data_IF_535163231474
#
_entry.id   IF_535163231474
#
_cell.length_a   1.000
_cell.length_b   1.000
_cell.length_c   1.000
_cell.angle_alpha   90.00
_cell.angle_beta   90.00
_cell.angle_gamma   90.00
#
_symmetry.space_group_name_H-M   'P 1'
#
loop_
_entity.id
_entity.type
_entity.pdbx_description
1 polymer ?
#
# COMPACT_ATOMS: atom_id res chain seq x y z
N UNK A 1 5.03 17.05 -8.22
CA UNK A 1 4.82 16.38 -6.73
C UNK A 1 3.55 15.21 -7.04
N UNK A 2 3.24 15.01 -7.95
CA UNK A 2 2.52 13.35 -8.15
C UNK A 2 3.66 12.51 -8.20
N UNK A 3 3.66 11.82 -7.33
CA UNK A 3 3.89 9.99 -7.40
C UNK A 3 2.93 9.15 -7.60
N UNK A 4 3.43 8.09 -8.05
CA UNK A 4 2.56 6.97 -8.15
C UNK A 4 1.21 7.06 -7.18
N UNK A 5 1.60 6.49 -5.76
CA UNK A 5 0.53 6.84 -5.29
C UNK A 5 -0.75 7.79 -5.46
N UNK A 6 -0.75 9.05 -5.86
CA UNK A 6 -1.50 9.83 -6.02
C UNK A 6 -2.52 9.54 -7.22
N UNK A 7 -0.97 8.91 -8.29
CA UNK A 7 -2.21 8.49 -9.94
C UNK A 7 -3.17 6.86 -9.35
N UNK A 8 -2.68 6.21 -8.85
CA UNK A 8 -3.19 4.96 -7.78
C UNK A 8 -4.71 5.17 -7.21
N UNK A 9 -4.62 5.86 -6.44
CA UNK A 9 -5.64 6.65 -5.83
C UNK A 9 -6.64 7.37 -6.11
N UNK A 10 -6.29 8.23 -7.14
CA UNK A 10 -7.00 9.32 -7.88
C UNK A 10 -7.47 8.47 -10.02
N UNK A 11 -7.11 6.97 -9.67
CA UNK A 11 -7.04 5.95 -10.67
C UNK A 11 -8.74 5.87 -11.49
N UNK A 12 -9.61 5.94 -10.34
CA UNK A 12 -11.05 5.65 -10.62
C UNK A 12 -11.70 6.82 -11.14
N UNK A 13 -11.23 8.11 -10.74
CA UNK A 13 -12.19 9.21 -11.43
C UNK A 13 -11.72 9.90 -12.97
N UNK A 14 -10.86 8.41 -13.85
CA UNK A 14 -11.35 9.04 -15.07
C UNK A 14 -11.99 7.86 -16.04
N UNK A 15 -13.22 7.25 -14.93
CA UNK A 15 -13.87 6.46 -15.86
C UNK A 15 -15.09 7.31 -16.43
N UNK A 16 -15.89 6.79 -17.21
CA UNK A 16 -17.37 7.59 -17.53
C UNK A 16 -18.24 7.96 -16.95
N UNK A 17 -18.80 9.53 -16.80
CA UNK A 17 -19.30 10.24 -15.85
C UNK A 17 -20.94 9.76 -16.09
N UNK A 18 -21.51 9.08 -16.94
CA UNK A 18 -22.79 8.56 -17.33
C UNK A 18 -23.27 7.75 -16.66
N UNK A 19 -22.14 6.63 -16.65
CA UNK A 19 -22.24 5.55 -16.08
C UNK A 19 -22.07 5.77 -14.65
N UNK A 20 -21.29 6.34 -13.95
CA UNK A 20 -21.08 6.69 -12.32
C UNK A 20 -22.16 7.49 -11.93
N UNK A 21 -22.56 8.50 -12.42
CA UNK A 21 -24.01 9.32 -11.84
C UNK A 21 -24.93 8.10 -11.75
N UNK A 22 -25.47 6.90 -12.96
CA UNK A 22 -26.12 6.10 -12.84
C UNK A 22 -26.35 5.00 -11.59
N UNK A 23 -24.90 4.57 -11.27
CA UNK A 23 -24.58 3.94 -10.35
C UNK A 23 -24.63 4.65 -9.34
N UNK A 24 -24.62 6.20 -9.03
CA UNK A 24 -24.84 6.74 -7.58
C UNK A 24 -26.46 6.90 -7.39
N UNK A 25 -26.75 7.01 -8.23
CA UNK A 25 -28.43 7.48 -8.38
C UNK A 25 -29.11 6.16 -7.71
N UNK A 26 -28.70 4.91 -7.92
CA UNK A 26 -29.42 4.13 -8.06
C UNK A 26 -28.82 3.62 -6.29
N UNK A 27 -28.07 4.11 -5.63
CA UNK A 27 -27.54 3.70 -4.18
C UNK A 27 -27.53 4.91 -3.84
N UNK A 28 -28.13 6.19 -3.43
CA UNK A 28 -28.29 7.30 -3.39
C UNK A 28 -28.00 7.12 -2.16
N UNK A 29 -29.33 6.47 -1.54
CA UNK A 29 -29.16 6.35 0.50
C UNK A 29 -28.09 6.00 0.68
N UNK A 30 -27.66 4.69 0.25
CA UNK A 30 -26.24 3.96 1.32
C UNK A 30 -24.84 4.82 0.73
N UNK A 31 -25.12 5.45 -0.43
CA UNK A 31 -23.67 6.34 -0.72
C UNK A 31 -23.96 7.51 0.53
N UNK A 32 -25.21 8.40 0.18
CA UNK A 32 -25.44 9.38 1.48
C UNK A 32 -25.09 8.97 2.66
N UNK A 33 -25.19 7.87 3.36
CA UNK A 33 -24.98 7.63 4.54
C UNK A 33 -23.67 7.70 5.07
N UNK A 34 -22.71 6.55 3.96
CA UNK A 34 -21.32 6.53 3.92
C UNK A 34 -20.71 7.96 3.89
N UNK A 35 -20.93 8.73 2.83
CA UNK A 35 -20.67 9.96 2.99
C UNK A 35 -21.05 11.22 4.24
N UNK A 36 -21.60 11.31 4.87
CA UNK A 36 -21.82 11.89 5.86
C UNK A 36 -21.00 11.12 6.98
N UNK A 37 -21.26 10.11 7.34
CA UNK A 37 -19.80 9.48 8.22
C UNK A 37 -18.74 10.33 8.11
N UNK A 38 -18.20 9.47 6.93
CA UNK A 38 -16.99 10.26 6.26
C UNK A 38 -16.15 11.70 6.57
N UNK A 39 -17.69 12.86 6.01
CA UNK A 39 -17.85 13.75 6.20
C UNK A 39 -17.47 14.35 7.94
N UNK A 40 -18.70 13.63 8.72
CA UNK A 40 -17.48 13.81 10.10
C UNK A 40 -16.94 13.63 10.91
N UNK A 41 -16.05 12.50 10.09
CA UNK A 41 -14.82 11.85 10.79
C UNK A 41 -13.33 13.14 10.17
N UNK A 42 -14.12 13.48 8.85
CA UNK A 42 -12.80 14.92 8.66
C UNK A 42 -12.82 15.57 9.14
N UNK A 43 -14.16 16.40 9.75
CA UNK A 43 -14.56 17.19 10.51
C UNK A 43 -13.88 17.00 11.83
N UNK A 44 -14.08 15.92 12.69
CA UNK A 44 -12.93 15.40 13.77
C UNK A 44 -11.17 15.79 13.72
N UNK A 45 -11.08 15.56 12.71
CA UNK A 45 -9.51 15.84 12.27
C UNK A 45 -9.46 17.04 11.80
N UNK A 46 -9.91 18.00 11.08
CA UNK A 46 -9.66 19.05 10.79
C UNK A 46 -9.74 19.97 11.97
N UNK A 47 -10.65 19.87 13.36
CA UNK A 47 -10.96 20.72 14.24
C UNK A 47 -9.16 19.99 15.62
N UNK A 48 -9.15 18.96 14.80
CA UNK A 48 -7.94 18.11 15.53
C UNK A 48 -6.52 19.11 15.17
N UNK A 49 -6.72 18.87 14.36
CA UNK A 49 -5.32 20.19 13.48
C UNK A 49 -5.18 21.53 13.80
N UNK A 50 -6.51 21.95 13.26
CA UNK A 50 -6.26 23.80 14.14
C UNK A 50 -6.32 23.94 15.37
N UNK A 51 -6.67 23.09 16.25
CA UNK A 51 -5.82 22.59 17.96
C UNK A 51 -4.89 22.88 18.19
N UNK A 52 -4.59 21.89 16.94
CA UNK A 52 -2.54 21.71 17.12
C UNK A 52 -2.26 23.02 16.59
N UNK A 53 -2.46 23.24 15.08
CA UNK A 53 -1.81 24.43 15.04
C UNK A 53 -2.03 25.90 15.37
N UNK A 54 -3.16 26.26 16.39
CA UNK A 54 -3.26 27.07 17.36
C UNK A 54 -2.54 27.12 18.54
N UNK A 55 -2.23 25.83 18.99
CA UNK A 55 -1.32 25.61 19.98
C UNK A 55 0.21 25.53 20.44
N UNK A 56 0.59 26.05 19.19
CA UNK A 56 2.26 26.29 18.92
C UNK A 56 2.77 27.17 19.86
N UNK A 57 3.16 27.42 21.17
CA UNK A 57 3.81 27.83 21.79
C UNK A 57 5.19 28.84 21.35
N UNK A 58 5.55 29.93 21.54
CA UNK A 58 6.86 30.57 21.20
C UNK A 58 7.75 29.33 21.68
N UNK A 59 8.20 28.52 22.83
CA UNK A 59 8.60 27.20 23.58
C UNK A 59 8.59 26.03 22.61
N UNK A 60 7.70 25.84 22.00
CA UNK A 60 7.54 24.48 21.20
C UNK A 60 6.50 23.70 21.82
N UNK A 61 6.09 24.25 22.91
CA UNK A 61 5.23 23.29 23.10
C UNK A 61 3.91 22.98 22.77
N UNK A 62 3.30 21.96 22.64
CA UNK A 62 1.73 21.96 21.84
C UNK A 62 1.12 22.02 22.73
N UNK A 63 0.60 22.63 23.39
CA UNK A 63 -1.23 22.42 24.20
C UNK A 63 -2.51 22.53 23.73
N UNK A 64 -2.46 21.36 23.19
CA UNK A 64 -3.73 21.20 22.42
C UNK A 64 -4.33 19.46 22.81
N UNK A 65 -5.01 19.43 24.32
CA UNK A 65 -5.05 18.36 24.94
C UNK A 65 -6.36 17.85 24.04
N UNK A 66 -6.07 16.24 23.70
CA UNK A 66 -6.82 15.61 23.05
C UNK A 66 -6.58 15.19 21.57
N UNK A 67 -6.32 16.18 20.90
CA UNK A 67 -6.22 16.72 19.92
C UNK A 67 -5.34 15.71 18.91
N UNK A 68 -3.96 15.14 19.61
CA UNK A 68 -3.21 14.00 18.89
C UNK A 68 -4.29 12.92 19.17
N UNK A 69 -4.29 12.60 19.95
CA UNK A 69 -5.45 11.46 20.72
C UNK A 69 -6.25 11.25 19.53
N UNK A 70 -7.30 11.95 18.53
CA UNK A 70 -8.12 11.98 17.73
C UNK A 70 -7.14 11.71 16.78
N UNK A 71 -6.21 12.28 16.32
CA UNK A 71 -5.44 12.01 14.85
C UNK A 71 -5.15 10.42 15.54
N UNK A 72 -4.42 10.29 16.48
CA UNK A 72 -3.53 8.62 16.42
C UNK A 72 -4.89 7.50 16.41
N UNK A 73 -5.98 7.69 17.19
CA UNK A 73 -6.95 7.02 16.75
C UNK A 73 -7.52 6.79 15.17
N UNK A 74 -7.57 8.49 14.52
CA UNK A 74 -8.41 8.40 13.17
C UNK A 74 -7.27 7.33 12.04
N UNK A 75 -5.75 7.28 12.64
CA UNK A 75 -5.11 6.54 11.42
C UNK A 75 -4.77 4.90 12.02
N UNK A 76 -4.64 4.88 13.16
CA UNK A 76 -5.38 3.62 13.73
C UNK A 76 -5.96 2.61 13.50
N UNK A 77 -7.35 3.76 13.09
CA UNK A 77 -8.74 2.87 12.46
C UNK A 77 -8.60 2.73 11.25
N UNK A 78 -8.00 3.90 10.28
CA UNK A 78 -7.39 3.13 8.85
C UNK A 78 -6.46 2.23 8.88
N UNK A 79 -5.39 1.94 9.54
CA UNK A 79 -5.01 1.05 8.69
C UNK A 79 -5.63 -0.11 9.88
N UNK A 80 -6.62 -0.59 10.42
CA UNK A 80 -7.09 -1.53 10.64
C UNK A 80 -8.42 -1.94 9.76
N UNK A 81 -8.56 -0.41 9.08
CA UNK A 81 -9.79 -0.81 8.08
C UNK A 81 -8.67 -1.78 6.57
N UNK A 82 -7.75 -1.18 6.27
CA UNK A 82 -6.92 -1.75 5.39
C UNK A 82 -6.55 -2.97 5.50
N UNK A 83 -6.26 -3.10 6.80
CA UNK A 83 -5.81 -5.25 7.18
C UNK A 83 -7.18 -5.64 6.88
N UNK A 84 -8.29 -5.32 6.86
CA UNK A 84 -9.52 -5.83 6.93
C UNK A 84 -9.47 -6.19 5.10
N UNK A 85 -9.01 -5.95 4.12
CA UNK A 85 -9.06 -5.93 2.97
C UNK A 85 -8.85 -7.25 2.28
N UNK A 86 -9.57 -7.95 1.99
CA UNK A 86 -9.37 -9.40 1.39
C UNK A 86 -8.77 -9.26 0.32
N UNK A 87 -7.61 -10.43 0.20
CA UNK A 87 -6.30 -10.26 -0.80
C UNK A 87 -6.87 -10.41 -1.82
N UNK A 88 -6.19 -11.02 -2.88
CA UNK A 88 -6.93 -11.17 -4.40
C UNK A 88 -7.47 -12.22 -4.84
N UNK A 89 -7.89 -13.38 -3.84
CA UNK A 89 -8.34 -14.12 -4.02
C UNK A 89 -9.33 -14.71 -2.89
N UNK A 90 -9.74 -13.48 -2.25
CA UNK A 90 -10.92 -13.86 -1.32
C UNK A 90 -10.79 -14.30 -0.22
N UNK A 91 -9.55 -15.11 0.29
CA UNK A 91 -9.01 -15.97 1.33
C UNK A 91 -8.99 -14.78 2.32
N UNK A 92 -8.63 -15.22 3.44
CA UNK A 92 -8.13 -13.91 4.65
C UNK A 92 -6.99 -13.60 4.38
N UNK A 93 -6.66 -12.51 5.00
CA UNK A 93 -5.17 -11.55 4.38
C UNK A 93 -4.09 -12.60 4.93
N UNK A 94 -3.57 -13.15 3.43
CA UNK A 94 -2.77 -14.25 4.33
C UNK A 94 -1.17 -13.33 3.99
N UNK A 95 -0.68 -13.37 5.20
CA UNK A 95 0.81 -12.54 5.52
C UNK A 95 1.45 -13.38 4.87
N UNK A 96 1.56 -12.55 3.80
CA UNK A 96 3.02 -13.36 2.48
C UNK A 96 3.89 -12.50 3.42
N UNK A 97 5.06 -13.25 2.89
CA UNK A 97 6.86 -12.94 3.03
C UNK A 97 7.56 -12.15 2.11
N UNK A 98 8.17 -11.08 1.83
CA UNK A 98 8.55 -10.38 0.91
C UNK A 98 9.76 -10.89 0.86
N UNK A 99 10.43 -11.18 -0.48
CA UNK A 99 12.23 -11.95 -0.79
C UNK A 99 12.70 -10.54 -1.94
N UNK A 100 13.15 -10.02 -1.41
CA UNK A 100 13.92 -8.50 -2.34
C UNK A 100 14.59 -8.97 -3.29
N UNK A 101 14.59 -9.04 -4.59
CA UNK A 101 15.60 -9.83 -5.27
C UNK A 101 16.27 -8.38 -6.19
N UNK A 102 17.56 -7.86 -6.48
CA UNK A 102 18.15 -6.67 -6.94
C UNK A 102 18.14 -7.58 -8.61
N UNK A 103 17.91 -7.15 -9.73
CA UNK A 103 17.29 -7.32 -11.10
C UNK A 103 18.77 -6.11 -11.67
N UNK A 104 20.01 -7.27 -12.29
CA UNK A 104 20.23 -5.98 -13.21
C UNK A 104 19.13 -5.28 -14.36
N UNK A 105 19.76 -4.47 -15.02
CA UNK A 105 19.37 -3.54 -15.71
C UNK A 105 20.20 -4.00 -17.33
N UNK A 106 19.73 -5.26 -17.69
CA UNK A 106 19.72 -6.29 -18.75
C UNK A 106 18.79 -6.37 -19.18
N UNK A 107 18.36 -6.79 -20.54
CA UNK A 107 17.98 -7.97 -21.53
C UNK A 107 18.07 -8.96 -20.95
N UNK A 108 15.79 -9.75 -20.27
CA UNK A 108 16.14 -10.84 -20.16
C UNK A 108 16.20 -11.19 -18.84
N UNK A 109 16.69 -10.18 -17.61
CA UNK A 109 16.92 -10.67 -16.28
C UNK A 109 15.35 -10.69 -15.66
N UNK A 110 14.51 -10.33 -15.79
CA UNK A 110 13.25 -10.72 -15.13
C UNK A 110 12.51 -12.20 -16.12
N UNK A 111 13.05 -12.57 -17.42
CA UNK A 111 12.30 -13.79 -17.26
C UNK A 111 13.80 -14.97 -17.08
N UNK A 112 14.67 -14.11 -16.77
CA UNK A 112 15.34 -15.18 -15.86
C UNK A 112 15.46 -15.37 -14.48
N UNK A 113 14.82 -14.27 -13.77
CA UNK A 113 14.76 -14.75 -12.85
C UNK A 113 13.09 -15.60 -12.19
N UNK A 114 12.33 -15.39 -13.13
CA UNK A 114 10.81 -16.35 -12.86
C UNK A 114 11.12 -17.36 -13.37
N UNK A 115 12.22 -17.89 -14.21
CA UNK A 115 12.46 -19.18 -14.71
C UNK A 115 13.40 -19.43 -13.10
N UNK A 116 14.06 -19.09 -13.07
CA UNK A 116 14.74 -19.66 -11.30
C UNK A 116 13.63 -19.56 -10.72
N UNK A 117 12.93 -19.04 -10.04
CA UNK A 117 11.33 -18.91 -9.16
C UNK A 117 10.48 -20.74 -9.75
N UNK A 118 10.40 -20.45 -10.70
CA UNK A 118 10.09 -21.44 -11.40
C UNK A 118 10.22 -23.18 -11.34
N UNK A 119 11.43 -23.09 -11.40
CA UNK A 119 12.46 -24.28 -11.45
C UNK A 119 12.27 -24.97 -9.83
N UNK A 120 12.10 -23.56 -8.95
CA UNK A 120 12.37 -23.69 -7.46
C UNK A 120 10.73 -24.48 -6.91
N UNK A 121 9.68 -24.52 -8.14
CA UNK A 121 8.33 -24.57 -7.92
C UNK A 121 7.32 -23.75 -6.80
N UNK A 122 8.23 -23.16 -6.45
CA UNK A 122 7.59 -21.82 -5.63
C UNK A 122 6.30 -20.51 -6.59
N UNK A 123 5.36 -20.79 -6.09
CA UNK A 123 4.63 -19.78 -6.56
C UNK A 123 4.83 -18.21 -5.93
N UNK A 124 4.29 -17.77 -7.01
CA UNK A 124 4.28 -16.22 -6.62
C UNK A 124 2.94 -15.35 -6.53
N UNK A 125 2.71 -14.92 -5.16
CA UNK A 125 1.84 -14.20 -5.11
C UNK A 125 1.54 -13.05 -5.86
N UNK A 126 2.17 -12.02 -5.05
CA UNK A 126 2.37 -10.44 -5.68
C UNK A 126 4.03 -10.31 -6.49
N UNK A 127 4.06 -9.40 -6.86
CA UNK A 127 5.25 -8.52 -7.62
C UNK A 127 5.19 -6.89 -7.62
N UNK A 128 5.91 -6.14 -6.78
CA UNK A 128 6.08 -5.03 -6.78
C UNK A 128 7.82 -4.53 -7.61
N UNK A 129 7.48 -3.81 -8.13
CA UNK A 129 8.91 -3.50 -9.46
C UNK A 129 9.35 -1.84 -8.95
N UNK A 130 10.07 -1.76 -8.08
CA UNK A 130 10.91 -0.40 -8.27
C UNK A 130 12.17 0.14 -8.90
N UNK A 131 11.91 1.18 -9.33
CA UNK A 131 13.18 1.76 -10.15
C UNK A 131 13.28 2.74 -9.26
N UNK A 132 14.80 3.11 -8.46
CA UNK A 132 15.41 3.85 -8.31
C UNK A 132 16.15 4.68 -9.02
N UNK A 133 16.04 5.97 -9.62
CA UNK A 133 16.26 6.87 -10.77
C UNK A 133 17.54 6.95 -10.36
N UNK A 134 18.39 6.44 -11.29
CA UNK A 134 20.07 6.58 -11.60
C UNK A 134 21.03 5.34 -10.83
N UNK A 135 20.24 4.40 -10.38
CA UNK A 135 21.01 3.27 -10.32
C UNK A 135 20.97 1.97 -11.18
N UNK A 136 21.79 1.10 -11.45
CA UNK A 136 22.14 0.37 -12.98
C UNK A 136 21.28 -1.17 -12.12
N UNK A 137 20.14 -0.96 -11.77
CA UNK A 137 19.64 -2.13 -11.03
C UNK A 137 18.15 -1.60 -10.55
N UNK A 138 17.10 -2.58 -11.17
CA UNK A 138 15.89 -2.85 -10.45
C UNK A 138 15.47 -3.46 -9.53
N UNK A 139 14.72 -2.72 -7.90
CA UNK A 139 14.41 -4.18 -7.11
C UNK A 139 13.17 -4.51 -7.52
N UNK A 140 12.90 -5.79 -7.27
CA UNK A 140 11.89 -6.68 -7.49
C UNK A 140 11.42 -7.15 -6.12
N UNK A 141 10.27 -6.97 -5.53
CA UNK A 141 9.93 -7.32 -3.80
C UNK A 141 9.03 -8.95 -4.47
N UNK A 142 9.06 -10.28 -4.27
CA UNK A 142 8.59 -10.87 -4.60
C UNK A 142 7.76 -11.31 -3.40
N UNK A 143 6.31 -11.45 -3.10
CA UNK A 143 5.65 -11.56 -1.86
C UNK A 143 5.47 -13.39 -2.49
N UNK A 144 5.49 -14.30 -1.75
CA UNK A 144 5.69 -15.61 -1.17
C UNK A 144 4.74 -16.06 0.18
N UNK A 145 4.42 -17.83 -0.01
CA UNK A 145 4.13 -17.55 1.29
C UNK A 145 5.51 -18.08 2.64
N UNK A 146 5.18 -17.90 3.84
CA UNK A 146 6.08 -17.42 4.59
C UNK A 146 6.57 -18.60 5.53
N UNK A 147 6.22 -19.68 4.72
CA UNK A 147 7.21 -21.10 4.94
C UNK A 147 7.83 -21.33 3.83
N UNK A 148 7.82 -20.67 2.71
CA UNK A 148 8.85 -21.02 1.21
C UNK A 148 9.92 -19.62 1.05
N UNK A 149 9.43 -18.69 1.95
CA UNK A 149 10.71 -17.67 2.00
C UNK A 149 12.28 -18.04 1.87
N UNK A 150 12.51 -18.36 3.03
CA UNK A 150 13.90 -18.84 3.26
C UNK A 150 14.38 -20.34 2.09
N UNK A 151 13.52 -20.81 1.75
CA UNK A 151 14.09 -21.60 0.93
C UNK A 151 14.12 -20.97 -0.42
N UNK A 152 13.56 -20.01 -0.95
CA UNK A 152 13.20 -18.89 -1.94
C UNK A 152 14.45 -18.08 -1.61
N UNK A 153 15.17 -17.32 -0.72
CA UNK A 153 16.32 -16.96 -0.70
C UNK A 153 17.29 -17.34 -1.17
N UNK A 154 17.91 -18.32 -0.53
CA UNK A 154 18.77 -19.42 -0.23
C UNK A 154 18.56 -19.93 -1.97
N UNK A 155 17.39 -20.55 -2.48
CA UNK A 155 17.69 -21.01 -4.19
C UNK A 155 18.07 -20.09 -5.05
N UNK A 156 17.88 -18.76 -4.70
CA UNK A 156 18.08 -17.70 -5.56
C UNK A 156 19.57 -17.14 -5.38
N UNK A 157 19.91 -16.87 -4.35
CA UNK A 157 21.53 -16.38 -3.89
C UNK A 157 22.28 -17.73 -4.73
N UNK A 158 21.92 -18.98 -4.20
CA UNK A 158 23.11 -19.65 -4.85
C UNK A 158 22.59 -19.98 -6.47
N UNK A 159 21.95 -19.04 -7.30
CA UNK A 159 21.99 -18.62 -8.49
C UNK A 159 22.31 -17.34 -9.33
N UNK A 160 23.39 -16.75 -7.95
CA UNK A 160 23.76 -15.32 -7.69
C UNK A 160 22.80 -14.28 -8.16
N UNK A 161 21.67 -14.37 -7.97
CA UNK A 161 20.75 -13.37 -7.63
C UNK A 161 21.19 -12.82 -5.70
N UNK A 162 21.46 -11.58 -5.89
CA UNK A 162 21.25 -10.58 -4.80
C UNK A 162 19.79 -10.70 -3.73
N UNK A 163 20.07 -10.94 -2.42
CA UNK A 163 18.61 -11.25 -2.03
C UNK A 163 18.59 -10.14 -0.88
N UNK A 164 17.57 -9.85 -0.13
CA UNK A 164 17.79 -8.75 0.92
C UNK A 164 16.28 -9.45 1.40
N UNK A 165 16.53 -9.54 2.83
CA UNK A 165 15.11 -10.29 3.81
C UNK A 165 14.46 -8.61 4.54
#
# INVERSE_FOLDING_TARGET
LSGTGVRDVTRIAGSDPVLWTQILTGNAGAVAAVLKALAADLGQIVDALDSLAAATTPDGQIEAPGARAVLARTIAAGNAGQARIPGKHGAAPAAYAVVTVLIPDEPGQLGRLFQDVGDAGINLEELNLEHNLGQPYGQLELSVLPAVAADLTDWLTARGWRVHD
#
